data_IF_077968950286
#
_entry.id   IF_077968950286
#
_cell.length_a   1.000
_cell.length_b   1.000
_cell.length_c   1.000
_cell.angle_alpha   90.00
_cell.angle_beta   90.00
_cell.angle_gamma   90.00
#
_symmetry.space_group_name_H-M   'P 1'
#
loop_
_entity.id
_entity.type
_entity.pdbx_description
1 polymer ?
#
# COMPACT_ATOMS: atom_id res chain seq x y z
N UNK A 1 -15.50 55.76 30.17
CA UNK A 1 -15.02 54.58 30.67
C UNK A 1 -15.56 53.76 29.77
N UNK A 2 -14.73 53.52 28.64
CA UNK A 2 -15.01 52.61 27.55
C UNK A 2 -14.13 51.41 27.50
N UNK A 3 -13.73 50.06 27.74
CA UNK A 3 -13.32 49.35 27.21
C UNK A 3 -14.72 48.22 26.54
N UNK A 4 -14.65 48.58 24.99
CA UNK A 4 -15.29 47.44 23.89
C UNK A 4 -13.84 46.91 23.84
N UNK A 5 -13.91 45.60 23.31
CA UNK A 5 -13.53 44.52 22.07
C UNK A 5 -11.98 44.17 22.50
N UNK A 6 -12.01 43.32 23.28
CA UNK A 6 -10.65 42.15 22.42
C UNK A 6 -11.48 40.92 21.87
N UNK A 7 -12.22 40.79 20.94
CA UNK A 7 -12.37 39.14 20.42
C UNK A 7 -11.19 38.24 20.02
N UNK A 8 -10.96 37.64 20.25
CA UNK A 8 -9.95 36.24 20.14
C UNK A 8 -10.11 35.92 19.32
N UNK A 9 -10.22 35.99 18.08
CA UNK A 9 -10.05 35.03 16.85
C UNK A 9 -9.82 33.78 16.72
N UNK A 10 -10.65 33.00 16.59
CA UNK A 10 -10.06 31.30 16.37
C UNK A 10 -9.17 30.51 15.65
N UNK A 11 -8.36 30.06 16.26
CA UNK A 11 -7.39 29.46 16.09
C UNK A 11 -7.58 28.14 15.23
N UNK A 12 -8.77 28.05 14.30
CA UNK A 12 -8.82 27.08 13.73
C UNK A 12 -8.51 26.49 12.61
N UNK A 13 -8.48 27.77 11.49
CA UNK A 13 -7.86 27.78 10.60
C UNK A 13 -6.20 26.73 10.16
N UNK A 14 -5.16 27.34 11.07
CA UNK A 14 -4.23 26.68 11.29
C UNK A 14 -3.72 25.40 11.60
N UNK A 15 -4.81 24.63 12.42
CA UNK A 15 -5.01 23.41 12.44
C UNK A 15 -5.10 22.36 11.29
N UNK A 16 -6.34 23.06 10.45
CA UNK A 16 -6.64 22.20 9.48
C UNK A 16 -5.46 22.59 8.45
N UNK A 17 -4.69 23.44 8.00
CA UNK A 17 -3.50 23.84 7.08
C UNK A 17 -2.13 22.34 7.69
N UNK A 18 -2.40 22.53 8.62
CA UNK A 18 -1.02 21.68 9.18
C UNK A 18 -1.75 19.93 8.91
N UNK A 19 -2.74 19.92 9.33
CA UNK A 19 -3.41 18.12 8.88
C UNK A 19 -3.46 18.14 7.40
N UNK A 20 -3.56 18.94 7.07
CA UNK A 20 -3.90 18.60 5.47
C UNK A 20 -2.63 18.49 4.95
N UNK A 21 -1.35 19.12 5.17
CA UNK A 21 0.14 19.06 5.27
C UNK A 21 0.41 17.98 5.46
N UNK A 22 -0.10 17.50 6.26
CA UNK A 22 0.98 16.07 7.14
C UNK A 22 0.00 14.93 6.31
N UNK A 23 -0.95 14.93 5.61
CA UNK A 23 -1.49 13.24 4.85
C UNK A 23 -0.66 13.70 3.70
N UNK A 24 -1.18 15.08 3.06
CA UNK A 24 -0.68 15.37 1.59
C UNK A 24 0.30 15.31 1.16
N UNK A 25 1.83 15.40 1.88
CA UNK A 25 3.06 15.54 1.52
C UNK A 25 3.49 14.37 1.93
N UNK A 26 3.39 13.23 2.37
CA UNK A 26 3.74 11.90 2.63
C UNK A 26 3.08 11.09 0.75
N UNK A 27 1.97 11.69 0.91
CA UNK A 27 1.48 10.83 -0.51
C UNK A 27 2.51 11.78 -1.83
N UNK A 28 2.64 13.09 -1.62
CA UNK A 28 3.41 13.41 -3.22
C UNK A 28 4.49 13.01 -3.34
N UNK A 29 5.20 12.84 -2.24
CA UNK A 29 6.67 12.09 -1.81
C UNK A 29 6.50 10.52 -2.48
N UNK A 30 5.13 9.59 -2.23
CA UNK A 30 5.43 8.28 -2.49
C UNK A 30 5.05 8.84 -4.08
N UNK A 31 4.66 9.34 -4.75
CA UNK A 31 3.79 9.14 -6.03
C UNK A 31 5.41 9.73 -7.02
N UNK A 32 6.08 10.76 -6.32
CA UNK A 32 7.86 11.05 -6.94
C UNK A 32 8.61 10.04 -6.75
N UNK A 33 8.38 9.35 -5.72
CA UNK A 33 9.31 7.93 -5.59
C UNK A 33 9.39 6.83 -6.60
N UNK A 34 7.91 6.94 -6.54
CA UNK A 34 6.85 5.65 -7.44
C UNK A 34 7.56 5.74 -8.80
N UNK A 35 7.67 7.47 -9.17
CA UNK A 35 7.87 7.27 -10.77
C UNK A 35 9.24 7.25 -10.98
N UNK A 36 10.13 8.18 -9.93
CA UNK A 36 11.78 7.75 -10.20
C UNK A 36 12.44 6.23 -10.30
N UNK A 37 11.02 5.50 -9.51
CA UNK A 37 11.61 4.05 -9.64
C UNK A 37 11.37 3.72 -11.04
N UNK A 38 10.20 4.68 -11.84
CA UNK A 38 9.70 3.96 -12.94
C UNK A 38 10.78 4.27 -14.01
N UNK A 39 11.15 5.92 -14.08
CA UNK A 39 12.43 5.92 -14.48
C UNK A 39 13.51 4.88 -14.36
N UNK A 40 13.71 4.78 -13.50
CA UNK A 40 15.12 3.51 -13.20
C UNK A 40 14.41 2.27 -14.12
N UNK A 41 13.66 2.03 -13.66
CA UNK A 41 13.25 0.73 -14.34
C UNK A 41 13.69 0.95 -16.20
N UNK A 42 12.80 2.08 -16.76
CA UNK A 42 12.66 2.27 -18.33
C UNK A 42 14.24 2.63 -18.41
N UNK A 43 15.01 3.45 -17.99
CA UNK A 43 16.59 3.23 -18.25
C UNK A 43 17.53 1.88 -18.02
N UNK A 44 16.95 0.89 -16.80
CA UNK A 44 17.95 -0.23 -17.08
C UNK A 44 16.97 -1.39 -17.74
N UNK A 45 16.06 -1.39 -17.76
CA UNK A 45 15.37 -2.82 -18.74
C UNK A 45 15.11 -2.46 -20.23
N UNK A 46 14.83 -0.86 -20.50
CA UNK A 46 14.19 -0.81 -22.00
C UNK A 46 13.02 -1.30 -21.85
N UNK A 47 12.52 -1.11 -23.38
CA UNK A 47 11.01 -1.80 -24.02
C UNK A 47 11.08 -3.18 -24.17
N UNK A 48 12.67 -3.89 -23.87
CA UNK A 48 12.38 -5.21 -24.12
C UNK A 48 11.98 -6.32 -23.26
N UNK A 49 11.79 -7.61 -23.80
CA UNK A 49 11.52 -9.04 -22.65
C UNK A 49 11.84 -8.70 -21.45
N UNK A 50 12.56 -8.05 -20.68
CA UNK A 50 13.36 -8.13 -19.50
C UNK A 50 12.24 -7.23 -18.83
N UNK A 51 11.68 -6.44 -19.33
CA UNK A 51 10.76 -5.31 -18.17
C UNK A 51 9.37 -6.10 -18.45
N UNK A 52 8.76 -6.68 -19.62
CA UNK A 52 7.94 -7.93 -19.18
C UNK A 52 7.54 -8.47 -18.28
N UNK A 53 8.85 -9.30 -18.73
CA UNK A 53 9.11 -10.36 -17.55
C UNK A 53 8.97 -9.27 -15.43
N UNK A 54 9.75 -8.44 -15.16
CA UNK A 54 9.80 -8.03 -14.79
C UNK A 54 8.16 -7.35 -13.88
N UNK A 55 7.77 -6.63 -14.94
CA UNK A 55 5.94 -6.33 -15.28
C UNK A 55 4.78 -7.27 -14.65
N UNK A 56 5.33 -8.58 -15.54
CA UNK A 56 4.07 -9.81 -15.10
C UNK A 56 4.75 -9.80 -13.04
N UNK A 57 6.18 -10.09 -12.84
CA UNK A 57 6.70 -10.68 -11.74
C UNK A 57 6.28 -9.94 -10.45
N UNK A 58 6.26 -8.15 -11.11
CA UNK A 58 5.61 -7.31 -9.96
C UNK A 58 4.18 -7.18 -9.71
N UNK A 59 3.27 -7.45 -10.92
CA UNK A 59 1.85 -7.38 -10.28
C UNK A 59 1.39 -7.97 -9.28
N UNK A 60 1.84 -9.52 -9.48
CA UNK A 60 1.23 -10.51 -8.22
C UNK A 60 1.14 -9.59 -6.68
N UNK A 61 2.66 -9.71 -6.36
CA UNK A 61 2.68 -9.33 -5.04
C UNK A 61 2.29 -7.81 -5.02
N UNK A 62 2.38 -7.02 -6.13
CA UNK A 62 1.44 -5.56 -6.25
C UNK A 62 -0.16 -5.87 -5.58
N UNK A 63 -0.31 -6.30 -6.42
CA UNK A 63 -2.23 -6.58 -6.21
C UNK A 63 -2.59 -7.12 -4.85
N UNK A 64 -1.56 -8.12 -4.29
CA UNK A 64 -1.68 -8.58 -2.89
C UNK A 64 -1.54 -7.16 -1.91
N UNK A 65 -0.79 -7.15 -2.11
CA UNK A 65 -0.23 -5.25 -1.39
C UNK A 65 -1.43 -4.58 -1.17
N UNK A 66 -2.00 -4.05 -2.37
CA UNK A 66 -3.35 -3.44 -2.92
C UNK A 66 -4.70 -4.19 -1.65
N UNK A 67 -4.93 -5.18 -1.95
CA UNK A 67 -6.04 -5.87 -1.13
C UNK A 67 -5.27 -6.05 -0.04
N UNK A 68 -4.92 -6.16 0.67
CA UNK A 68 -4.40 -5.51 2.41
C UNK A 68 -4.27 -4.68 2.51
N UNK A 69 -3.21 -3.91 2.02
CA UNK A 69 -2.81 -2.65 2.65
C UNK A 69 -3.28 -1.57 2.32
N UNK A 70 -3.39 -1.37 1.15
CA UNK A 70 -4.40 0.17 0.55
C UNK A 70 -5.79 0.01 1.02
N UNK A 71 -6.32 -0.64 0.79
CA UNK A 71 -8.10 -0.40 1.19
C UNK A 71 -8.46 -1.36 2.19
N UNK A 72 -8.61 -2.89 2.40
CA UNK A 72 -9.80 -3.74 2.83
C UNK A 72 -8.96 -4.12 4.31
N UNK A 73 -7.46 -3.53 4.88
CA UNK A 73 -7.32 -3.77 6.05
C UNK A 73 -7.59 -2.42 6.48
N UNK A 74 -7.27 -1.53 5.95
CA UNK A 74 -7.57 -0.18 7.24
C UNK A 74 -9.26 -0.22 6.93
N UNK A 75 -9.66 -0.39 6.06
CA UNK A 75 -11.35 -0.26 6.28
C UNK A 75 -11.91 -1.34 7.53
N UNK A 76 -11.62 -2.18 7.46
CA UNK A 76 -11.44 -3.29 8.49
C UNK A 76 -11.43 -3.03 10.25
N UNK A 77 -9.67 -2.73 10.22
CA UNK A 77 -8.81 -2.33 11.52
C UNK A 77 -9.14 -1.32 12.46
N UNK A 78 -9.43 0.21 11.28
CA UNK A 78 -9.48 1.26 12.12
C UNK A 78 -10.63 1.22 12.97
N UNK A 79 -11.33 1.32 12.28
CA UNK A 79 -13.02 0.90 13.58
C UNK A 79 -12.76 0.16 14.89
N UNK A 80 -12.52 -1.13 14.02
CA UNK A 80 -12.40 -1.97 15.27
C UNK A 80 -11.23 -1.49 16.51
N UNK A 81 -10.02 -1.00 15.87
CA UNK A 81 -8.88 0.01 16.95
C UNK A 81 -9.43 0.85 17.92
N UNK A 82 -10.03 1.38 16.81
CA UNK A 82 -10.64 2.57 17.48
C UNK A 82 -11.99 2.09 18.74
N UNK A 83 -12.31 1.64 18.53
CA UNK A 83 -13.73 1.15 19.15
C UNK A 83 -12.71 0.56 20.93
N UNK A 84 -11.89 -0.45 20.46
CA UNK A 84 -11.21 -0.91 22.06
C UNK A 84 -10.45 -0.01 22.49
N UNK A 85 -9.68 0.82 21.62
CA UNK A 85 -9.54 2.10 21.94
C UNK A 85 -9.74 2.93 23.07
N UNK A 86 -11.02 3.28 22.93
CA UNK A 86 -12.47 4.15 23.64
C UNK A 86 -12.78 2.84 24.81
N UNK A 87 -12.62 1.91 24.61
CA UNK A 87 -13.58 0.79 25.84
C UNK A 87 -12.89 0.30 26.91
N UNK A 88 -11.50 -0.15 26.29
CA UNK A 88 -10.28 -1.24 27.06
C UNK A 88 -9.44 -0.40 27.84
N UNK A 89 -8.78 -1.12 28.39
CA UNK A 89 -7.46 -0.99 28.95
C UNK A 89 -5.84 -0.75 27.81
N UNK A 90 -4.90 0.13 27.70
CA UNK A 90 -4.05 0.31 26.69
C UNK A 90 -3.27 -1.03 26.93
N UNK A 91 -3.60 -2.14 27.78
CA UNK A 91 -2.91 -3.39 27.42
C UNK A 91 -3.69 -4.49 26.80
N UNK A 92 -4.97 -4.35 26.75
CA UNK A 92 -6.49 -4.96 25.98
C UNK A 92 -5.70 -4.45 24.42
N UNK A 93 -5.82 -3.00 23.75
CA UNK A 93 -5.36 -2.95 22.64
C UNK A 93 -4.17 -3.07 22.06
N UNK A 94 -3.21 -3.05 22.86
CA UNK A 94 -1.69 -3.66 22.27
C UNK A 94 -1.84 -4.99 22.19
N UNK A 95 -2.35 -6.00 22.30
CA UNK A 95 -2.95 -7.80 22.40
C UNK A 95 -3.40 -7.37 21.16
N UNK A 96 -4.82 -6.57 20.80
CA UNK A 96 -5.41 -6.84 19.91
C UNK A 96 -4.45 -6.52 18.83
N UNK A 97 -3.85 -5.24 18.85
CA UNK A 97 -3.05 -5.09 18.05
C UNK A 97 -1.84 -6.36 17.02
N UNK A 98 -1.11 -6.68 18.24
CA UNK A 98 -0.05 -7.82 18.34
C UNK A 98 -0.91 -9.10 17.68
N UNK A 99 -2.13 -9.34 17.71
CA UNK A 99 -2.76 -10.50 17.75
C UNK A 99 -2.63 -10.55 16.03
N UNK A 100 -3.81 -9.01 15.27
CA UNK A 100 -4.05 -8.68 14.57
C UNK A 100 -3.07 -8.51 13.30
N UNK A 101 -1.63 -8.04 13.70
CA UNK A 101 -0.98 -8.36 13.22
C UNK A 101 0.12 -9.53 12.66
N UNK A 102 0.22 -10.16 13.48
CA UNK A 102 0.64 -11.53 13.58
C UNK A 102 -0.02 -12.42 12.65
N UNK A 103 -1.06 -12.62 12.69
CA UNK A 103 -2.12 -13.11 11.52
C UNK A 103 -2.78 -12.61 10.30
N UNK A 104 -2.27 -11.14 10.07
CA UNK A 104 -2.21 -10.68 8.87
C UNK A 104 -0.54 -10.81 8.43
N UNK A 105 0.33 -10.98 8.91
CA UNK A 105 1.76 -11.19 8.67
C UNK A 105 1.74 -12.68 8.65
N UNK A 106 1.15 -13.96 9.09
CA UNK A 106 1.27 -15.15 8.55
C UNK A 106 0.46 -15.82 7.62
N UNK A 107 -0.55 -15.17 7.34
CA UNK A 107 -1.47 -15.18 6.31
C UNK A 107 -0.37 -14.65 5.03
N UNK A 108 0.03 -13.32 5.23
CA UNK A 108 0.97 -13.09 4.01
C UNK A 108 2.24 -13.77 3.63
N UNK A 109 2.64 -14.40 4.71
CA UNK A 109 3.83 -15.60 4.65
C UNK A 109 3.30 -16.33 4.10
N UNK A 110 2.23 -16.99 4.70
CA UNK A 110 1.84 -18.01 3.79
C UNK A 110 1.33 -17.95 2.49
N UNK A 111 0.86 -17.17 1.78
CA UNK A 111 0.40 -16.41 0.55
C UNK A 111 1.44 -16.52 -0.52
N UNK A 112 2.60 -15.98 -0.02
CA UNK A 112 3.87 -15.35 -0.63
C UNK A 112 4.59 -16.85 -0.78
N UNK A 113 4.86 -17.49 0.42
CA UNK A 113 5.17 -19.22 0.02
C UNK A 113 4.53 -19.77 -0.84
N UNK A 114 3.02 -19.85 -0.77
CA UNK A 114 2.19 -20.34 -2.19
C UNK A 114 2.43 -19.76 -3.66
N UNK A 115 2.95 -18.98 -3.69
CA UNK A 115 2.83 -17.70 -4.57
C UNK A 115 4.03 -18.44 -5.02
N UNK A 116 5.10 -18.60 -4.44
CA UNK A 116 6.54 -18.89 -4.92
C UNK A 116 6.34 -20.45 -5.51
N UNK A 117 5.84 -21.36 -4.60
CA UNK A 117 5.65 -22.58 -5.23
C UNK A 117 4.54 -23.18 -6.64
N UNK A 118 3.80 -22.20 -6.50
CA UNK A 118 2.74 -21.77 -7.60
C UNK A 118 3.43 -21.31 -8.72
N UNK A 119 4.53 -20.75 -8.81
CA UNK A 119 5.29 -19.59 -9.74
C UNK A 119 4.80 -19.97 -11.11
N UNK A 120 5.42 -21.26 -11.31
CA UNK A 120 5.47 -21.76 -12.95
C UNK A 120 4.24 -21.82 -13.53
N UNK A 121 3.49 -22.12 -12.46
CA UNK A 121 1.63 -21.62 -12.85
C UNK A 121 0.96 -20.26 -13.08
N UNK A 122 1.41 -20.11 -11.92
CA UNK A 122 0.80 -18.20 -12.03
C UNK A 122 1.69 -17.12 -13.38
N UNK A 123 2.84 -17.73 -13.99
CA UNK A 123 3.13 -17.28 -14.86
C UNK A 123 2.73 -18.05 -16.38
N UNK A 124 2.46 -19.29 -16.37
CA UNK A 124 1.82 -19.66 -17.53
C UNK A 124 0.31 -18.90 -17.84
N UNK A 125 -0.54 -19.06 -16.42
CA UNK A 125 -1.68 -18.01 -16.35
C UNK A 125 -2.00 -16.42 -16.69
N UNK A 126 -0.92 -16.18 -16.07
CA UNK A 126 -0.32 -14.10 -16.49
C UNK A 126 -0.36 -14.20 -17.95
N UNK A 127 0.83 -15.07 -18.46
CA UNK A 127 1.56 -15.11 -19.35
C UNK A 127 1.10 -15.15 -20.95
N UNK A 128 -0.23 -16.23 -20.48
CA UNK A 128 -1.07 -16.39 -21.54
C UNK A 128 -1.85 -15.01 -22.35
N UNK A 129 -1.66 -13.33 -22.00
CA UNK A 129 -1.72 -12.72 -22.16
C UNK A 129 -1.08 -11.77 -23.38
N UNK A 130 0.34 -12.51 -23.59
CA UNK A 130 1.43 -12.43 -24.64
C UNK A 130 1.25 -13.46 -25.36
N UNK A 131 0.06 -14.59 -25.58
CA UNK A 131 0.25 -14.96 -26.68
C UNK A 131 0.18 -14.24 -27.98
N UNK A 132 -0.09 -13.08 -27.98
CA UNK A 132 -0.70 -12.27 -29.27
C UNK A 132 0.97 -11.72 -29.65
N UNK A 133 1.78 -11.80 -29.04
CA UNK A 133 3.21 -11.21 -29.49
C UNK A 133 4.17 -12.22 -29.95
N UNK A 134 4.69 -12.24 -31.26
CA UNK A 134 5.25 -13.02 -31.68
C UNK A 134 6.84 -13.30 -30.86
N UNK A 135 7.47 -14.18 -30.40
CA UNK A 135 8.56 -14.29 -30.49
C UNK A 135 8.81 -14.72 -28.72
N UNK A 136 8.12 -14.95 -27.99
CA UNK A 136 7.99 -15.05 -26.23
C UNK A 136 7.93 -16.23 -25.71
N UNK A 137 7.63 -17.15 -26.66
CA UNK A 137 7.06 -18.26 -26.20
C UNK A 137 8.81 -19.63 -26.12
N UNK A 138 9.77 -19.51 -26.07
CA UNK A 138 11.08 -19.79 -26.88
C UNK A 138 11.70 -19.63 -25.18
N UNK A 139 11.09 -19.06 -24.23
CA UNK A 139 12.24 -18.40 -22.79
C UNK A 139 11.43 -19.14 -21.32
N UNK A 140 9.95 -19.52 -21.89
CA UNK A 140 9.21 -19.86 -20.63
C UNK A 140 9.10 -21.55 -20.63
#
# INVERSE_FOLDING_TARGET
>A
MEDTGRGVLPKRHQKLFHSTLAVALPTILSRVFGFLRDVIQAFYMGTGQSMDAFTIAYVIPNLLRRLSGEGAMTAAFIPVFTQIKKEKTKAELWRFANIFFYDLTLLMALVTVLGIVASPLLVKIIGLGFKDIAGKWELT
#
